data_IF_726015207784
#
_entry.id   IF_726015207784
#
_cell.length_a   1.000
_cell.length_b   1.000
_cell.length_c   1.000
_cell.angle_alpha   90.00
_cell.angle_beta   90.00
_cell.angle_gamma   90.00
#
_symmetry.space_group_name_H-M   'P 1'
#
loop_
_entity.id
_entity.type
_entity.pdbx_description
1 polymer ?
#
# COMPACT_ATOMS: atom_id res chain seq x y z
N UNK A 1 -9.45 2.70 -8.99
CA UNK A 1 -7.97 2.42 -9.12
C UNK A 1 -7.40 1.62 -7.94
N UNK A 2 -8.07 2.03 -6.94
CA UNK A 2 -7.50 1.31 -5.44
C UNK A 2 -7.61 -0.64 -5.14
N UNK A 3 -8.62 -0.94 -5.89
CA UNK A 3 -8.55 -2.17 -5.92
C UNK A 3 -7.73 -3.54 -5.57
N UNK A 4 -6.80 -3.21 -7.29
CA UNK A 4 -5.52 -3.72 -7.83
C UNK A 4 -4.63 -4.02 -6.55
N UNK A 5 -4.45 -2.75 -5.77
CA UNK A 5 -3.10 -3.06 -5.02
C UNK A 5 -3.44 -3.40 -3.69
N UNK A 6 -5.33 -3.66 -3.54
CA UNK A 6 -5.61 -4.38 -2.28
C UNK A 6 -5.89 -5.40 -2.44
N UNK A 7 -5.77 -6.41 -3.46
CA UNK A 7 -6.12 -7.86 -3.46
C UNK A 7 -4.26 -8.18 -3.64
N UNK A 8 -3.95 -7.64 -4.23
CA UNK A 8 -2.45 -7.92 -3.97
C UNK A 8 -2.00 -8.28 -2.75
N UNK A 9 -1.64 -6.60 -1.65
CA UNK A 9 -1.39 -7.26 -0.59
C UNK A 9 -1.85 -8.48 0.00
N UNK A 10 -3.77 -8.30 0.04
CA UNK A 10 -4.21 -9.56 0.15
C UNK A 10 -3.52 -11.10 0.05
N UNK A 11 -2.96 -11.48 -1.10
CA UNK A 11 -2.38 -12.73 -1.65
C UNK A 11 -0.91 -12.90 -1.01
N UNK A 12 -0.49 -11.30 -1.15
CA UNK A 12 1.01 -11.38 -0.21
C UNK A 12 0.90 -11.91 1.13
N UNK A 13 -0.54 -12.05 1.93
CA UNK A 13 -0.90 -12.17 3.15
C UNK A 13 -0.68 -11.36 4.09
N UNK A 14 -0.86 -9.42 3.90
CA UNK A 14 -0.73 -8.84 4.54
C UNK A 14 -2.57 -8.09 4.02
N UNK A 15 -2.65 -7.56 5.27
CA UNK A 15 -3.82 -6.74 5.46
C UNK A 15 -3.64 -5.03 4.64
N UNK A 16 -3.99 -3.88 4.58
CA UNK A 16 -3.60 -3.01 4.29
C UNK A 16 -4.63 -2.17 4.88
N UNK A 17 -4.34 -0.72 5.60
CA UNK A 17 -5.18 -0.08 5.83
C UNK A 17 -5.46 0.88 4.50
N UNK A 18 -6.39 1.32 3.86
CA UNK A 18 -6.94 2.09 2.95
C UNK A 18 -7.65 3.05 3.54
N UNK A 19 -6.98 4.30 2.69
CA UNK A 19 -7.58 5.71 3.83
C UNK A 19 -7.98 6.04 2.08
N UNK A 20 -9.29 6.52 1.96
CA UNK A 20 -9.96 6.88 1.29
C UNK A 20 -9.70 8.88 1.38
N UNK A 21 -9.22 9.07 0.65
CA UNK A 21 -8.74 10.68 0.51
C UNK A 21 -9.83 11.15 -0.09
N UNK A 22 -10.97 11.10 -0.91
CA UNK A 22 -11.83 11.98 -1.56
C UNK A 22 -13.36 12.30 -0.36
N UNK A 23 -13.25 11.23 0.85
CA UNK A 23 -13.94 11.57 1.30
C UNK A 23 -14.20 12.15 2.82
N UNK A 24 -12.58 12.94 3.04
CA UNK A 24 -12.36 13.43 4.31
C UNK A 24 -12.72 15.00 3.78
N UNK A 25 -12.80 15.46 5.41
CA UNK A 25 -13.47 17.21 4.99
C UNK A 25 -12.07 17.88 4.69
N UNK A 26 -10.57 17.37 4.87
CA UNK A 26 -9.39 17.85 5.07
C UNK A 26 -8.31 17.75 3.34
N UNK A 27 -9.53 16.89 2.60
CA UNK A 27 -8.58 16.15 1.40
C UNK A 27 -7.54 17.20 0.72
N UNK A 28 -7.80 18.67 0.64
CA UNK A 28 -6.66 19.55 0.36
C UNK A 28 -5.39 19.58 1.03
N UNK A 29 -5.12 19.70 2.22
CA UNK A 29 -4.17 19.82 3.13
C UNK A 29 -3.45 17.82 2.68
N UNK A 30 -4.64 16.94 2.87
CA UNK A 30 -3.58 15.68 2.37
C UNK A 30 -3.38 15.56 1.43
N UNK A 31 -3.58 15.99 0.02
CA UNK A 31 -3.15 16.09 -1.26
C UNK A 31 -1.66 17.05 -0.77
N UNK A 32 -1.95 18.38 -0.44
CA UNK A 32 -0.46 18.96 -0.48
C UNK A 32 0.78 18.26 0.37
N UNK A 33 0.17 17.99 1.17
CA UNK A 33 0.98 16.49 2.28
C UNK A 33 2.00 15.74 1.16
N UNK A 34 1.08 14.88 0.51
CA UNK A 34 1.35 13.73 -0.79
C UNK A 34 2.58 14.58 -1.52
N UNK A 35 1.88 15.45 -1.96
CA UNK A 35 2.99 16.54 -2.92
C UNK A 35 4.00 16.58 -2.48
N UNK A 36 4.13 17.00 -1.30
CA UNK A 36 5.48 17.52 -0.44
C UNK A 36 6.54 16.06 0.30
N UNK A 37 5.95 14.99 0.07
CA UNK A 37 6.53 13.55 0.78
C UNK A 37 6.57 13.17 -1.07
N UNK A 38 6.59 13.95 -2.43
CA UNK A 38 7.02 13.10 -3.47
C UNK A 38 6.04 12.66 -4.40
N UNK A 39 4.74 12.66 -3.66
CA UNK A 39 3.43 11.90 -5.04
C UNK A 39 3.68 12.80 -6.05
N UNK A 40 3.85 12.32 -7.24
CA UNK A 40 3.86 13.17 -8.34
C UNK A 40 2.10 13.35 -8.81
N UNK A 41 0.99 12.70 -8.41
CA UNK A 41 -0.16 13.10 -8.70
C UNK A 41 -1.03 12.15 -7.72
N UNK A 42 -1.23 13.17 -6.24
CA UNK A 42 -2.15 13.13 -4.92
C UNK A 42 -3.77 12.57 -5.92
N UNK A 43 -4.37 13.29 -6.65
CA UNK A 43 -5.46 13.13 -7.47
C UNK A 43 -5.39 11.57 -8.44
N UNK A 44 -4.25 11.06 -8.64
CA UNK A 44 -4.04 9.66 -8.69
C UNK A 44 -3.49 8.50 -8.65
N UNK A 45 -4.58 8.79 -7.12
CA UNK A 45 -5.07 7.29 -6.23
C UNK A 45 -4.42 5.96 -6.59
N UNK A 46 -3.93 5.02 -6.08
CA UNK A 46 -3.13 4.67 -4.81
C UNK A 46 -2.04 5.65 -4.22
N UNK A 47 -1.23 6.20 -3.27
CA UNK A 47 -0.36 6.17 -2.71
C UNK A 47 0.36 4.87 -1.71
N UNK A 48 1.08 4.33 -1.89
CA UNK A 48 1.08 3.12 -1.04
C UNK A 48 2.71 3.49 0.11
N UNK A 49 2.30 3.05 1.15
CA UNK A 49 3.15 3.28 2.28
C UNK A 49 3.42 2.04 3.31
N UNK A 50 4.45 1.18 2.81
CA UNK A 50 5.10 0.15 3.82
C UNK A 50 6.40 0.58 4.53
N UNK A 51 5.63 0.21 5.88
CA UNK A 51 6.84 0.77 7.17
C UNK A 51 6.61 2.28 7.21
N UNK A 52 5.86 2.86 7.16
CA UNK A 52 5.92 4.46 6.92
C UNK A 52 6.48 4.90 5.81
N UNK A 53 6.96 4.47 4.80
CA UNK A 53 7.99 5.19 3.79
C UNK A 53 7.28 4.77 2.53
N UNK A 54 7.18 6.11 1.67
CA UNK A 54 6.54 6.26 0.39
C UNK A 54 7.34 5.24 -0.43
N UNK A 55 6.44 3.77 -0.79
CA UNK A 55 7.12 2.80 -2.06
C UNK A 55 6.21 3.60 -3.07
N UNK A 56 5.29 4.27 -3.29
CA UNK A 56 4.77 4.80 -4.52
C UNK A 56 2.89 4.29 -5.18
N UNK A 57 2.75 4.46 -6.22
CA UNK A 57 1.60 4.84 -6.97
C UNK A 57 1.83 2.99 -7.36
N UNK A 58 -0.03 2.37 -7.95
CA UNK A 58 0.17 1.14 -8.62
C UNK A 58 0.97 1.21 -9.42
N UNK A 59 1.66 1.86 -10.17
CA UNK A 59 2.32 1.13 -11.54
C UNK A 59 3.92 0.60 -10.34
N UNK A 60 4.47 1.69 -9.20
CA UNK A 60 5.71 1.25 -8.98
C UNK A 60 5.74 -0.24 -7.61
N UNK A 61 4.08 -0.39 -7.15
CA UNK A 61 3.70 -1.17 -6.54
C UNK A 61 4.00 -2.42 -7.45
N UNK A 62 3.30 -2.11 -8.51
CA UNK A 62 3.43 -3.72 -9.73
C UNK A 62 4.58 -3.90 -10.14
N UNK A 63 5.66 -3.13 -10.60
CA UNK A 63 6.61 -2.99 -10.99
C UNK A 63 7.68 -3.66 -9.87
N UNK A 64 7.75 -3.72 -9.04
CA UNK A 64 8.33 -4.51 -7.47
C UNK A 64 7.93 -5.44 -7.05
N UNK A 65 6.24 -5.71 -7.94
CA UNK A 65 5.48 -7.04 -7.31
C UNK A 65 6.33 -8.37 -8.97
N UNK A 66 6.52 -7.70 -9.76
CA UNK A 66 7.00 -8.20 -10.90
C UNK A 66 8.34 -8.40 -11.00
N UNK A 67 9.08 -8.19 -9.91
CA UNK A 67 10.82 -8.03 -9.82
C UNK A 67 11.30 -8.70 -9.08
N UNK A 68 10.17 -9.54 -7.98
CA UNK A 68 10.03 -10.19 -6.50
C UNK A 68 10.48 -9.22 -5.23
N UNK A 69 10.96 -7.90 -5.86
CA UNK A 69 11.49 -7.16 -4.55
C UNK A 69 10.67 -6.60 -3.75
N UNK A 70 8.59 -6.78 -4.11
CA UNK A 70 7.78 -6.37 -3.00
C UNK A 70 7.67 -7.11 -1.87
N UNK A 71 8.15 -8.87 -1.83
CA UNK A 71 7.80 -9.50 -1.19
C UNK A 71 8.78 -9.35 0.07
N UNK A 72 10.11 -9.26 0.20
CA UNK A 72 11.30 -8.71 0.94
C UNK A 72 10.40 -7.27 1.82
N UNK A 73 9.51 -6.41 1.23
CA UNK A 73 9.46 -5.64 2.05
C UNK A 73 7.66 -5.54 2.86
N UNK A 74 6.99 -6.87 2.58
CA UNK A 74 5.99 -6.78 2.90
C UNK A 74 5.58 -8.19 3.97
N UNK A 75 7.12 -8.68 3.92
CA UNK A 75 7.80 -9.86 4.95
C UNK A 75 6.81 -9.92 6.70
N UNK A 76 7.51 -8.61 6.80
CA UNK A 76 7.62 -8.24 8.14
C UNK A 76 5.92 -8.23 8.71
N UNK A 77 5.31 -7.81 7.62
CA UNK A 77 3.86 -7.78 8.12
C UNK A 77 2.63 -8.63 7.21
N UNK A 78 3.13 -9.79 7.22
CA UNK A 78 2.32 -10.37 7.13
C UNK A 78 1.90 -10.84 8.22
N UNK A 79 0.14 -11.25 8.03
CA UNK A 79 -0.44 -12.07 9.57
C UNK A 79 0.05 -12.97 9.50
N UNK A 80 0.99 -14.04 10.67
CA UNK A 80 0.64 -15.08 10.77
C UNK A 80 -0.21 -15.97 10.76
N UNK A 81 -0.96 -16.44 9.59
CA UNK A 81 -2.34 -17.39 9.70
C UNK A 81 -1.80 -18.75 10.33
N UNK A 82 -1.77 -18.62 11.73
CA UNK A 82 -1.62 -19.85 12.94
C UNK A 82 -2.15 -21.14 12.10
N UNK A 83 -0.65 -21.66 11.54
CA UNK A 83 -0.67 -23.16 11.09
C UNK A 83 0.39 -24.01 12.41
N UNK A 84 0.12 -23.54 13.89
CA UNK A 84 0.28 -24.26 14.06
C UNK A 84 -0.97 -24.80 15.40
N UNK A 85 -1.93 -26.18 14.15
CA UNK A 85 -2.47 -26.73 14.54
C UNK A 85 -1.52 -28.31 15.01
N UNK A 86 -1.89 -28.70 16.08
CA UNK A 86 -1.47 -30.30 16.23
C UNK A 86 -0.38 -30.64 17.26
N UNK A 87 -0.25 -31.79 18.27
CA UNK A 87 -1.16 -32.33 18.98
C UNK A 87 -1.93 -31.69 20.32
#
# INVERSE_FOLDING_TARGET
MCYTVKVLFHELGVCPIVHEIDQSPEVKEMEKALKRLGCKAPSVVPAVFIGGILVGSTNEVMSLHLSGSLVPLVRPYRVLSGKNAQP
#
